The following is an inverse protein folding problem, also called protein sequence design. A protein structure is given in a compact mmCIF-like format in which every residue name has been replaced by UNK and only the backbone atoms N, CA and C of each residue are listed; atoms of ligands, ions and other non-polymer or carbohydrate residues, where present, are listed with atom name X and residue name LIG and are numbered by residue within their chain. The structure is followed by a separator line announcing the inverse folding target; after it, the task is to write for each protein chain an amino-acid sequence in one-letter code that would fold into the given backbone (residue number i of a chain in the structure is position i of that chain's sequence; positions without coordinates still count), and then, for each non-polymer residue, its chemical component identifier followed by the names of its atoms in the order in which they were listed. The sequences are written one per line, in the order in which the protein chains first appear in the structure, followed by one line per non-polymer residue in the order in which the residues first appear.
data_IF_144727150302
#
_entry.id   IF_144727150302
#
_cell.length_a   1.000
_cell.length_b   1.000
_cell.length_c   1.000
_cell.angle_alpha   90.00
_cell.angle_beta   90.00
_cell.angle_gamma   90.00
#
_symmetry.space_group_name_H-M   'P 1'
#
loop_
_entity.id
_entity.type
_entity.pdbx_description
1 polymer ?
#
# COMPACT_ATOMS: atom_id res chain seq x y z
N UNK A 1 28.37 -11.41 -7.86
CA UNK A 1 30.08 -10.61 -8.69
C UNK A 1 29.34 -9.75 -9.86
N UNK A 2 28.70 -9.22 -9.68
CA UNK A 2 28.28 -7.47 -10.57
C UNK A 2 28.43 -6.28 -9.79
N UNK A 3 28.23 -6.51 -8.39
CA UNK A 3 27.99 -5.56 -7.12
C UNK A 3 29.38 -4.60 -7.25
N UNK A 4 30.49 -4.75 -8.15
CA UNK A 4 31.27 -3.80 -8.61
C UNK A 4 31.92 -3.26 -9.47
N UNK A 5 30.87 -3.72 -10.37
CA UNK A 5 31.27 -3.43 -11.79
C UNK A 5 30.37 -1.83 -11.98
N UNK A 6 30.98 -0.59 -11.99
CA UNK A 6 30.69 0.58 -12.41
C UNK A 6 30.05 0.62 -14.00
N UNK A 7 30.60 -0.07 -15.05
CA UNK A 7 30.31 -0.04 -16.26
C UNK A 7 30.36 -1.40 -16.78
N UNK A 8 29.76 -2.02 -17.82
CA UNK A 8 29.99 -2.77 -18.99
C UNK A 8 31.38 -2.80 -19.46
N UNK A 9 32.33 -3.39 -19.88
CA UNK A 9 33.17 -2.97 -21.16
C UNK A 9 32.73 -3.17 -22.55
N UNK A 10 33.37 -2.65 -23.23
CA UNK A 10 32.87 -2.83 -24.89
C UNK A 10 32.36 -4.08 -25.07
N UNK A 11 33.59 -5.25 -24.68
CA UNK A 11 33.79 -6.82 -25.23
C UNK A 11 32.78 -7.26 -24.12
N UNK A 12 32.38 -7.14 -22.87
CA UNK A 12 30.84 -7.45 -22.79
C UNK A 12 30.13 -7.32 -22.91
N UNK A 13 29.97 -6.14 -23.67
CA UNK A 13 28.55 -5.50 -24.16
C UNK A 13 28.72 -6.27 -25.35
N UNK A 14 29.60 -6.46 -25.95
CA UNK A 14 29.66 -7.66 -27.36
C UNK A 14 29.12 -9.08 -27.06
N UNK A 15 29.85 -9.70 -25.95
CA UNK A 15 29.85 -10.83 -25.58
C UNK A 15 27.76 -10.91 -25.04
N UNK A 16 27.36 -10.01 -24.32
CA UNK A 16 26.01 -9.77 -24.06
C UNK A 16 24.99 -9.96 -25.47
N UNK A 17 25.55 -8.91 -26.48
CA UNK A 17 24.84 -9.03 -27.77
C UNK A 17 24.52 -10.62 -28.32
N UNK A 18 25.95 -10.89 -28.09
CA UNK A 18 25.76 -12.60 -28.74
C UNK A 18 25.13 -13.46 -27.85
N UNK A 19 25.03 -13.26 -27.04
CA UNK A 19 24.41 -14.32 -25.90
C UNK A 19 23.11 -13.93 -25.72
N UNK A 20 22.34 -13.05 -25.97
CA UNK A 20 21.28 -12.67 -26.59
C UNK A 20 20.58 -12.79 -27.87
N UNK A 21 21.44 -13.23 -29.07
CA UNK A 21 21.23 -12.93 -29.97
C UNK A 21 20.88 -11.59 -30.72
N UNK A 22 21.02 -11.08 -30.76
CA UNK A 22 20.79 -9.47 -30.34
C UNK A 22 21.59 -8.92 -32.12
N UNK A 23 22.12 -9.71 -32.66
CA UNK A 23 22.95 -8.69 -34.05
C UNK A 23 22.46 -8.41 -35.00
N UNK A 24 20.86 -9.09 -35.12
CA UNK A 24 20.10 -8.37 -36.07
C UNK A 24 19.79 -6.99 -36.33
N UNK A 25 19.44 -6.61 -34.18
CA UNK A 25 18.99 -5.99 -34.24
C UNK A 25 19.95 -4.83 -33.40
N UNK A 26 20.77 -4.83 -33.34
CA UNK A 26 21.73 -3.86 -32.61
C UNK A 26 23.47 -4.53 -33.54
N UNK A 27 23.96 -3.21 -34.80
CA UNK A 27 25.02 -3.61 -35.42
C UNK A 27 26.21 -3.32 -34.56
N UNK A 28 27.31 -4.49 -34.60
CA UNK A 28 28.65 -4.18 -34.11
C UNK A 28 29.37 -3.08 -34.01
N UNK A 29 28.91 -2.09 -35.37
CA UNK A 29 29.72 -0.71 -35.06
C UNK A 29 28.49 0.08 -34.29
N UNK A 30 27.93 -0.21 -33.77
CA UNK A 30 26.98 0.53 -32.34
C UNK A 30 28.02 0.18 -31.18
N UNK A 31 28.49 -0.59 -30.78
CA UNK A 31 29.55 -1.51 -29.90
C UNK A 31 31.08 -0.66 -30.11
N UNK A 32 31.17 0.15 -31.35
CA UNK A 32 32.78 0.67 -31.20
C UNK A 32 33.15 1.17 -30.37
N UNK A 33 34.33 1.45 -30.03
CA UNK A 33 35.37 2.09 -28.70
C UNK A 33 34.86 3.26 -28.47
N UNK A 34 34.33 3.58 -27.68
CA UNK A 34 33.52 5.25 -27.73
C UNK A 34 32.61 5.52 -27.82
N UNK A 35 31.81 4.23 -28.67
CA UNK A 35 30.49 4.61 -28.11
C UNK A 35 29.44 4.22 -27.38
N UNK A 36 28.49 5.34 -26.97
CA UNK A 36 27.22 4.52 -26.27
C UNK A 36 26.87 3.52 -26.54
N UNK A 37 26.19 2.76 -25.70
CA UNK A 37 25.52 1.42 -26.25
C UNK A 37 24.14 2.07 -26.07
N UNK A 38 23.10 1.37 -27.74
CA UNK A 38 21.81 1.74 -28.06
C UNK A 38 20.72 1.21 -27.35
N UNK A 39 19.95 1.79 -26.99
CA UNK A 39 18.48 1.31 -26.50
C UNK A 39 18.26 0.73 -27.62
N UNK A 40 17.62 -0.71 -27.59
CA UNK A 40 16.78 -1.28 -29.04
C UNK A 40 15.09 -1.30 -28.44
N UNK A 41 14.05 -0.61 -29.12
CA UNK A 41 12.40 -1.14 -28.89
C UNK A 41 12.08 -1.20 -30.21
N UNK A 42 11.70 -2.51 -30.49
CA UNK A 42 10.74 -3.49 -31.32
C UNK A 42 10.00 -2.39 -32.40
N UNK A 43 10.31 -2.59 -33.72
CA UNK A 43 9.43 -1.19 -34.39
C UNK A 43 8.35 -1.40 -34.49
N UNK A 44 7.40 -0.73 -34.55
CA UNK A 44 5.70 -0.81 -34.66
C UNK A 44 5.69 -1.60 -35.65
N UNK A 45 4.59 -2.82 -35.36
CA UNK A 45 4.07 -3.87 -36.77
C UNK A 45 4.86 -4.60 -36.95
N UNK A 46 6.63 -5.22 -35.71
CA UNK A 46 6.97 -5.83 -36.16
C UNK A 46 6.24 -6.78 -35.09
N UNK A 47 6.41 -8.46 -35.36
CA UNK A 47 5.66 -9.30 -34.76
C UNK A 47 6.22 -9.48 -32.99
N UNK A 48 7.45 -8.77 -32.91
CA UNK A 48 7.90 -8.54 -31.40
C UNK A 48 6.67 -7.70 -30.94
N UNK A 49 6.81 -6.47 -31.34
CA UNK A 49 6.10 -5.56 -30.78
C UNK A 49 4.27 -5.59 -30.82
N UNK A 50 4.06 -6.42 -31.72
CA UNK A 50 2.59 -6.49 -32.19
C UNK A 50 2.54 -7.74 -31.07
N UNK A 51 2.92 -8.94 -30.45
CA UNK A 51 2.61 -9.87 -29.60
C UNK A 51 3.12 -9.53 -28.23
N UNK A 52 4.11 -8.54 -27.89
CA UNK A 52 3.98 -7.37 -27.12
C UNK A 52 2.97 -6.73 -26.62
N UNK A 53 2.31 -5.88 -27.42
CA UNK A 53 1.17 -5.23 -27.18
C UNK A 53 -0.13 -6.19 -26.85
N UNK A 54 -0.01 -7.00 -27.79
CA UNK A 54 -1.26 -8.13 -27.46
C UNK A 54 -1.41 -8.67 -26.05
N UNK A 55 -0.59 -9.28 -25.43
CA UNK A 55 -0.20 -9.29 -24.23
C UNK A 55 -0.73 -9.03 -23.16
N UNK A 56 0.06 -7.51 -23.14
CA UNK A 56 -0.40 -6.34 -22.50
C UNK A 56 -2.55 -5.84 -22.38
N UNK A 57 -2.35 -5.67 -23.81
CA UNK A 57 -4.13 -5.50 -23.72
C UNK A 57 -4.72 -6.67 -23.33
N UNK A 58 -4.18 -8.21 -23.51
CA UNK A 58 -5.27 -9.35 -22.78
C UNK A 58 -4.51 -9.19 -21.17
N UNK A 59 -3.89 -8.92 -20.48
CA UNK A 59 -3.69 -8.73 -19.24
C UNK A 59 -4.45 -7.40 -18.42
N UNK A 60 -5.11 -6.48 -19.17
CA UNK A 60 -5.64 -5.58 -18.87
C UNK A 60 -4.97 -4.32 -18.66
N UNK A 61 -3.81 -3.93 -19.71
CA UNK A 61 -3.34 -2.90 -19.83
C UNK A 61 -1.62 -3.00 -19.29
N UNK A 62 -0.81 -1.93 -19.14
CA UNK A 62 0.76 -2.04 -18.71
C UNK A 62 0.68 -1.67 -17.53
N UNK A 63 1.44 -2.30 -16.81
CA UNK A 63 1.82 -2.15 -15.39
C UNK A 63 3.62 -2.06 -15.30
N UNK A 64 4.05 -1.06 -13.96
CA UNK A 64 3.11 -0.57 -12.96
C UNK A 64 2.38 0.76 -13.80
N UNK A 65 1.65 1.25 -12.68
CA UNK A 65 0.39 2.31 -13.33
C UNK A 65 0.10 2.98 -11.72
N UNK A 66 0.22 4.15 -11.52
CA UNK A 66 -0.59 4.19 -10.71
C UNK A 66 -1.73 5.20 -11.47
N UNK A 67 -2.99 5.38 -10.37
CA UNK A 67 -4.25 5.84 -10.47
C UNK A 67 -4.38 6.54 -8.85
N UNK A 68 -4.19 8.10 -9.41
CA UNK A 68 -4.62 8.93 -8.51
C UNK A 68 -6.20 9.00 -8.82
N UNK A 69 -7.49 8.61 -7.91
CA UNK A 69 -8.89 8.90 -7.42
C UNK A 69 -9.40 9.73 -5.97
N UNK A 70 -9.60 11.02 -6.17
CA UNK A 70 -9.62 11.72 -5.26
C UNK A 70 -11.31 11.93 -5.07
N UNK A 71 -11.98 11.30 -4.22
CA UNK A 71 -13.19 11.35 -3.95
C UNK A 71 -13.23 11.78 -2.53
N UNK A 72 -14.16 12.72 -1.93
CA UNK A 72 -13.98 13.84 -0.99
C UNK A 72 -15.06 12.71 -0.11
N UNK A 73 -14.50 12.18 1.16
CA UNK A 73 -15.44 11.68 1.85
C UNK A 73 -15.99 12.44 2.47
N UNK A 74 -17.23 11.99 2.78
CA UNK A 74 -18.16 12.76 3.66
C UNK A 74 -18.05 12.92 4.73
N UNK A 75 -18.67 14.15 5.21
CA UNK A 75 -18.19 14.44 6.67
C UNK A 75 -18.93 13.61 7.55
N UNK A 76 -18.83 13.31 9.05
CA UNK A 76 -19.33 13.01 9.93
C UNK A 76 -20.35 13.88 10.55
N UNK A 77 -21.62 13.34 11.23
CA UNK A 77 -22.33 14.35 11.59
C UNK A 77 -21.98 15.29 12.65
N UNK A 78 -22.45 16.73 12.73
CA UNK A 78 -21.58 17.44 14.02
C UNK A 78 -21.98 16.76 15.00
N UNK A 79 -23.67 15.92 15.47
CA UNK A 79 -23.90 14.69 16.81
C UNK A 79 -22.52 13.96 17.53
N UNK A 80 -21.58 13.41 16.27
CA UNK A 80 -20.20 12.63 16.70
C UNK A 80 -19.68 13.68 17.50
N UNK A 81 -19.39 14.83 17.48
CA UNK A 81 -18.76 15.66 18.21
C UNK A 81 -19.74 16.63 19.50
N UNK A 82 -20.58 16.47 19.40
CA UNK A 82 -21.56 17.37 20.37
C UNK A 82 -21.29 17.02 21.86
N UNK A 83 -20.71 15.84 22.06
CA UNK A 83 -20.13 15.87 24.09
C UNK A 83 -18.46 16.28 24.29
N UNK A 84 -18.30 16.70 23.24
CA UNK A 84 -16.86 17.36 23.39
C UNK A 84 -16.83 18.54 23.11
N UNK A 85 -18.13 19.23 22.77
CA UNK A 85 -18.25 20.66 22.93
C UNK A 85 -18.86 21.26 24.11
N UNK A 86 -19.35 20.01 24.94
CA UNK A 86 -19.76 20.59 26.38
C UNK A 86 -18.43 20.29 27.01
N UNK A 87 -17.38 19.99 27.58
CA UNK A 87 -16.27 19.84 28.05
C UNK A 87 -16.49 18.62 28.80
N UNK A 88 -15.74 18.25 29.49
CA UNK A 88 -15.51 17.79 30.43
C UNK A 88 -16.77 17.33 31.90
N UNK A 89 -17.27 18.74 31.88
CA UNK A 89 -18.59 18.62 33.28
C UNK A 89 -17.91 18.49 34.19
N UNK A 90 -16.59 19.15 34.31
CA UNK A 90 -15.73 19.08 35.83
C UNK A 90 -15.30 17.97 36.26
N UNK A 91 -14.92 16.67 35.22
CA UNK A 91 -14.36 15.50 35.70
C UNK A 91 -13.06 15.65 35.24
N UNK A 92 -11.95 15.58 35.29
CA UNK A 92 -10.48 14.83 35.14
C UNK A 92 -10.52 14.01 33.77
N UNK A 93 -10.25 14.41 32.54
CA UNK A 93 -9.98 13.92 31.42
C UNK A 93 -8.81 13.98 30.90
N UNK A 94 -8.24 12.55 30.47
CA UNK A 94 -7.03 12.22 29.72
C UNK A 94 -7.41 12.63 28.31
N UNK A 95 -6.57 12.97 27.59
CA UNK A 95 -6.67 13.48 26.02
C UNK A 95 -6.81 12.01 25.26
N UNK A 96 -5.96 11.04 25.82
CA UNK A 96 -6.18 9.45 25.32
C UNK A 96 -7.80 9.21 25.68
N UNK A 97 -8.69 9.19 26.85
CA UNK A 97 -9.87 8.88 26.90
C UNK A 97 -10.51 9.96 26.24
N UNK A 98 -10.74 11.31 25.87
CA UNK A 98 -11.02 11.32 25.30
C UNK A 98 -10.81 11.23 23.54
N UNK A 99 -9.88 11.11 22.98
CA UNK A 99 -9.68 10.09 21.52
C UNK A 99 -10.13 8.87 21.60
N UNK A 100 -10.00 8.06 22.57
CA UNK A 100 -10.94 6.85 22.53
C UNK A 100 -12.57 7.02 22.54
N UNK A 101 -13.27 8.06 23.04
CA UNK A 101 -14.45 7.61 23.00
C UNK A 101 -14.73 8.97 21.55
N UNK A 102 -13.84 9.86 21.08
CA UNK A 102 -14.14 10.31 19.90
C UNK A 102 -14.01 9.03 18.51
N UNK A 103 -13.11 8.51 18.67
CA UNK A 103 -12.70 7.45 17.65
C UNK A 103 -13.59 6.28 17.68
N UNK A 104 -14.39 6.14 18.89
CA UNK A 104 -15.77 5.33 18.89
C UNK A 104 -17.01 6.09 18.64
N UNK A 105 -17.20 7.51 18.27
CA UNK A 105 -18.19 7.98 17.73
C UNK A 105 -17.79 8.25 16.27
N UNK A 106 -16.88 8.93 15.62
CA UNK A 106 -16.59 8.45 14.22
C UNK A 106 -16.57 7.10 13.91
N UNK A 107 -16.27 5.64 14.41
CA UNK A 107 -16.61 4.61 14.32
C UNK A 107 -18.21 3.73 13.91
N UNK A 108 -18.89 4.45 14.82
CA UNK A 108 -20.18 4.78 14.70
C UNK A 108 -21.50 5.41 14.01
N UNK A 109 -20.74 6.87 13.10
CA UNK A 109 -21.31 7.82 12.43
C UNK A 109 -21.32 6.46 10.79
N UNK A 110 -22.72 6.64 10.60
CA UNK A 110 -23.10 6.04 9.37
C UNK A 110 -22.16 6.28 7.81
N UNK A 111 -21.51 7.66 7.93
CA UNK A 111 -21.03 8.29 6.79
C UNK A 111 -19.40 7.99 7.22
N UNK A 112 -18.87 7.57 8.11
CA UNK A 112 -17.42 7.69 8.05
C UNK A 112 -16.85 6.51 8.56
N UNK A 113 -17.91 5.88 9.63
CA UNK A 113 -17.27 4.47 10.26
C UNK A 113 -16.84 3.86 9.76
N UNK A 114 -17.57 3.38 8.15
CA UNK A 114 -16.72 2.50 7.22
C UNK A 114 -15.65 2.23 6.81
N UNK A 115 -15.20 4.06 6.85
CA UNK A 115 -13.23 4.80 6.57
C UNK A 115 -12.44 4.53 7.95
N UNK A 116 -12.98 4.16 9.17
CA UNK A 116 -12.05 3.94 10.13
C UNK A 116 -12.14 2.77 10.57
N UNK A 117 -10.51 2.74 10.62
CA UNK A 117 -9.78 1.85 10.83
C UNK A 117 -8.44 1.65 11.97
N UNK A 118 -9.06 1.64 13.19
CA UNK A 118 -8.29 1.48 14.46
C UNK A 118 -7.52 0.43 14.29
N UNK A 119 -6.05 0.87 14.46
CA UNK A 119 -4.83 -0.03 14.71
C UNK A 119 -4.27 -0.17 15.83
N UNK A 120 -4.44 -0.82 16.78
CA UNK A 120 -3.85 -1.49 17.89
C UNK A 120 -2.44 -2.06 18.08
N UNK A 121 -1.66 -1.89 18.84
CA UNK A 121 -0.33 -2.85 18.87
C UNK A 121 -0.28 -3.57 20.14
N UNK A 122 -1.14 -4.36 20.47
CA UNK A 122 -1.29 -5.03 21.47
C UNK A 122 -2.05 -4.74 22.60
N UNK A 123 -1.54 -3.33 23.12
CA UNK A 123 -1.84 -2.74 24.37
C UNK A 123 -3.21 -1.74 24.33
N UNK A 124 -4.20 -2.71 24.03
CA UNK A 124 -5.55 -1.47 23.84
C UNK A 124 -5.79 -1.33 25.47
N UNK A 125 -5.08 -1.98 26.62
CA UNK A 125 -6.11 -2.34 27.80
C UNK A 125 -5.50 -0.24 28.07
N UNK A 126 -4.22 -0.16 27.89
CA UNK A 126 -3.40 0.57 28.77
C UNK A 126 -4.06 2.25 27.25
N UNK A 127 -4.15 2.18 26.87
CA UNK A 127 -5.12 3.34 26.08
C UNK A 127 -6.73 3.33 26.06
N UNK A 128 -7.22 2.48 26.91
CA UNK A 128 -8.51 2.51 27.10
C UNK A 128 -9.52 2.05 26.03
N UNK A 129 -8.98 1.69 24.81
CA UNK A 129 -9.29 0.93 23.96
C UNK A 129 -10.32 -0.03 23.72
N UNK A 130 -10.13 -1.28 24.86
CA UNK A 130 -10.83 -2.34 25.18
C UNK A 130 -12.00 -2.32 25.11
N UNK A 131 -12.71 -1.31 25.25
CA UNK A 131 -14.09 -0.84 24.99
C UNK A 131 -14.79 -1.20 23.65
N UNK A 132 -13.61 -0.61 22.65
CA UNK A 132 -13.97 -0.65 21.54
C UNK A 132 -14.37 -2.59 20.79
N UNK A 133 -13.27 -3.06 21.48
CA UNK A 133 -14.00 -4.37 20.69
C UNK A 133 -14.84 -5.30 20.78
N UNK A 134 -15.76 -4.84 22.43
CA UNK A 134 -16.97 -5.56 22.67
C UNK A 134 -18.02 -4.79 21.79
N UNK A 135 -17.80 -3.48 20.90
CA UNK A 135 -18.47 -3.26 20.24
C UNK A 135 -18.09 -3.26 18.52
N UNK A 136 -17.16 -3.00 18.27
CA UNK A 136 -16.75 -3.39 16.91
C UNK A 136 -15.69 -5.07 16.57
N UNK A 137 -15.48 -5.62 17.32
CA UNK A 137 -14.83 -6.56 17.45
C UNK A 137 -13.80 -6.31 17.17
N UNK A 138 -12.22 -7.34 16.50
CA UNK A 138 -11.29 -7.48 16.29
C UNK A 138 -11.36 -8.53 14.98
N UNK A 139 -10.58 -8.17 13.92
CA UNK A 139 -10.34 -8.49 12.81
C UNK A 139 -9.56 -9.57 12.66
N UNK A 140 -10.45 -10.97 12.57
CA UNK A 140 -9.49 -12.05 12.92
C UNK A 140 -10.27 -12.84 11.50
N UNK A 141 -9.13 -13.28 10.11
CA UNK A 141 -9.79 -13.72 9.31
C UNK A 141 -9.51 -15.18 9.34
N UNK A 142 -8.34 -15.56 9.74
CA UNK A 142 -9.02 -16.54 10.67
C UNK A 142 -9.22 -17.57 11.80
N UNK A 143 -9.84 -16.34 12.38
CA UNK A 143 -10.50 -17.02 13.90
C UNK A 143 -9.34 -16.79 14.82
N UNK A 144 -9.98 -16.25 15.95
CA UNK A 144 -9.15 -16.00 17.32
C UNK A 144 -8.49 -17.15 17.33
N UNK A 145 -7.02 -16.80 17.20
CA UNK A 145 -6.25 -18.60 17.50
C UNK A 145 -5.29 -18.02 18.78
N UNK A 146 -5.67 -17.07 19.90
CA UNK A 146 -5.39 -17.14 20.76
C UNK A 146 -6.08 -16.37 22.11
N UNK A 147 -6.38 -17.36 23.63
CA UNK A 147 -7.26 -17.27 23.96
C UNK A 147 -6.35 -15.77 24.77
N UNK A 148 -7.30 -14.35 24.48
CA UNK A 148 -6.70 -13.43 25.44
C UNK A 148 -6.63 -13.62 26.99
N UNK A 149 -5.20 -12.52 27.57
CA UNK A 149 -5.37 -13.13 28.95
C UNK A 149 -6.56 -12.51 29.61
N UNK A 150 -7.42 -11.80 29.51
CA UNK A 150 -8.23 -10.76 29.74
C UNK A 150 -9.80 -11.37 29.46
N UNK A 151 -9.93 -12.43 28.65
CA UNK A 151 -11.45 -12.55 28.00
C UNK A 151 -12.23 -13.19 29.30
N UNK A 152 -11.58 -13.34 30.90
CA UNK A 152 -12.76 -13.65 32.38
C UNK A 152 -12.83 -12.13 32.09
N UNK A 153 -12.17 -10.99 31.94
CA UNK A 153 -12.90 -9.87 32.53
C UNK A 153 -13.60 -9.01 31.99
N UNK A 154 -14.00 -9.05 30.95
CA UNK A 154 -15.04 -8.44 29.97
C UNK A 154 -16.48 -8.74 30.90
N UNK A 155 -17.29 -9.16 31.80
CA UNK A 155 -18.23 -9.60 32.36
C UNK A 155 -17.89 -9.25 33.71
N UNK A 156 -17.67 -8.49 34.17
CA UNK A 156 -17.95 -7.72 35.49
C UNK A 156 -18.81 -6.09 35.30
#
# INVERSE_FOLDING_TARGET
ATHQIKKLSNQQLRDLRERLSLQDEIPAEALADGAEPPYYRPPEGSPAHEYLMARRRALGGSLPKRVVRSKALPQPDAATFEEFWSGSGGHAASTTTAFTRLLRNLARDDRTGPHVVPIIPDEARTFGMESLFKEFGIYASGGQRYEPVDHSMLLS
#
